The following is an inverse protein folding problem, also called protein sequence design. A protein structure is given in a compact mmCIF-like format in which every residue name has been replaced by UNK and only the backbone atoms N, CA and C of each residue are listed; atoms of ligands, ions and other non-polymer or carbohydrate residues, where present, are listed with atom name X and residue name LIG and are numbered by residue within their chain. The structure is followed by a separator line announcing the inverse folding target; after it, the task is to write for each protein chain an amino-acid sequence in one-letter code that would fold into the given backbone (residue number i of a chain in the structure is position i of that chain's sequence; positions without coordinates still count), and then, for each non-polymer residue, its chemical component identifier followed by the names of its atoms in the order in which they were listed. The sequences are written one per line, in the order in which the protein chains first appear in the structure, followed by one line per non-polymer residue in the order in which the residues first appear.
data_IF_077790932870
#
_entry.id   IF_077790932870
#
_cell.length_a   1.000
_cell.length_b   1.000
_cell.length_c   1.000
_cell.angle_alpha   90.00
_cell.angle_beta   90.00
_cell.angle_gamma   90.00
#
_symmetry.space_group_name_H-M   'P 1'
#
loop_
_entity.id
_entity.type
_entity.pdbx_description
1 polymer ?
#
# COMPACT_ATOMS: atom_id res chain seq x y z
N UNK A 1 5.89 12.81 9.30
CA UNK A 1 6.69 12.19 8.26
C UNK A 1 6.06 11.52 7.17
N UNK A 2 6.58 12.20 6.31
CA UNK A 2 5.56 11.56 4.85
C UNK A 2 6.18 9.94 5.17
N UNK A 3 5.25 8.40 4.82
CA UNK A 3 5.61 8.03 4.42
C UNK A 3 5.59 7.61 3.60
N UNK A 4 6.75 6.59 2.64
CA UNK A 4 7.34 6.35 1.71
C UNK A 4 5.65 5.82 0.73
N UNK A 5 5.27 4.82 1.13
CA UNK A 5 3.58 4.14 0.72
C UNK A 5 3.16 4.97 -0.08
N UNK A 6 2.67 6.03 0.16
CA UNK A 6 1.69 6.96 -0.94
C UNK A 6 2.79 7.05 -2.57
N UNK A 7 3.92 7.50 -2.36
CA UNK A 7 4.71 7.16 -3.23
C UNK A 7 4.98 6.37 -4.16
N UNK A 8 5.54 5.35 -3.39
CA UNK A 8 5.25 3.39 -3.97
C UNK A 8 4.26 3.00 -4.78
N UNK A 9 3.32 3.29 -3.86
CA UNK A 9 1.37 2.77 -4.17
C UNK A 9 1.38 3.44 -5.81
N UNK A 10 2.06 5.08 -5.85
CA UNK A 10 1.36 5.48 -7.12
C UNK A 10 2.35 5.34 -7.91
N UNK A 11 3.69 4.66 -7.75
CA UNK A 11 4.85 4.33 -8.47
C UNK A 11 4.35 3.37 -9.20
N UNK A 12 3.95 2.31 -8.38
CA UNK A 12 3.35 0.99 -8.80
C UNK A 12 1.80 0.86 -9.87
N UNK A 13 1.08 2.05 -8.94
CA UNK A 13 0.00 2.13 -10.43
C UNK A 13 0.22 2.36 -11.59
N UNK A 14 1.19 3.35 -11.75
CA UNK A 14 1.67 4.00 -13.23
C UNK A 14 2.52 3.04 -13.95
N UNK A 15 3.04 2.07 -12.74
CA UNK A 15 3.87 1.09 -14.37
C UNK A 15 3.00 -0.56 -14.35
N UNK A 16 1.47 -0.41 -13.91
CA UNK A 16 0.47 -1.18 -14.48
C UNK A 16 0.07 -2.18 -13.30
N UNK A 17 0.11 -2.06 -11.66
CA UNK A 17 0.19 -2.49 -10.73
C UNK A 17 -1.38 -2.14 -10.94
N UNK A 18 -1.98 -3.97 -10.53
CA UNK A 18 -3.30 -3.74 -9.88
C UNK A 18 -3.88 -3.63 -8.23
N UNK A 19 -5.16 -3.09 -8.16
CA UNK A 19 -5.29 -2.91 -6.77
C UNK A 19 -5.21 -4.23 -5.81
N UNK A 20 -5.59 -4.97 -6.42
CA UNK A 20 -4.90 -6.21 -5.73
C UNK A 20 -3.88 -6.86 -5.51
N UNK A 21 -3.18 -6.62 -6.32
CA UNK A 21 -1.48 -6.58 -6.52
C UNK A 21 -0.61 -5.71 -5.34
N UNK A 22 -1.40 -4.74 -4.65
CA UNK A 22 -0.63 -3.66 -3.98
C UNK A 22 -1.06 -4.13 -2.94
N UNK A 23 -2.44 -4.82 -2.29
CA UNK A 23 -3.18 -5.14 -1.41
C UNK A 23 -2.34 -6.76 -0.85
N UNK A 24 -2.35 -7.64 -1.67
CA UNK A 24 -1.39 -8.46 -1.83
C UNK A 24 -0.25 -8.04 -0.92
N UNK A 25 0.51 -7.23 -1.67
CA UNK A 25 2.25 -6.54 -1.33
C UNK A 25 2.05 -5.85 -0.59
N UNK A 26 1.12 -5.54 0.16
CA UNK A 26 0.88 -4.81 1.73
C UNK A 26 1.17 -5.66 2.36
N UNK A 27 -0.40 -6.97 2.53
CA UNK A 27 -0.42 -8.07 3.15
C UNK A 27 0.37 -9.30 3.51
N UNK A 28 1.61 -8.87 3.00
CA UNK A 28 2.55 -10.04 3.04
C UNK A 28 3.34 -9.85 4.09
N UNK A 29 3.45 -8.74 4.78
CA UNK A 29 3.74 -8.54 6.26
C UNK A 29 3.33 -8.77 7.35
N UNK A 30 2.02 -8.89 7.40
CA UNK A 30 1.11 -8.86 8.31
C UNK A 30 1.65 -9.88 9.93
N UNK A 31 2.44 -10.72 9.17
CA UNK A 31 2.50 -12.00 10.48
C UNK A 31 3.52 -11.18 11.16
N UNK A 32 4.29 -10.34 11.25
CA UNK A 32 5.41 -10.10 12.37
C UNK A 32 4.81 -8.69 13.20
N UNK A 33 4.29 -7.67 12.63
CA UNK A 33 3.75 -6.30 12.95
C UNK A 33 2.02 -5.75 12.67
N UNK A 34 1.47 -6.41 13.32
CA UNK A 34 -0.30 -6.33 13.25
C UNK A 34 -0.93 -5.26 13.14
N UNK A 35 -0.33 -4.36 14.03
CA UNK A 35 -0.87 -3.11 14.16
C UNK A 35 -0.87 -2.04 13.36
N UNK A 36 0.83 -2.00 12.83
CA UNK A 36 1.28 -1.44 11.91
C UNK A 36 1.08 -1.62 10.37
N UNK A 37 0.72 -2.88 10.35
CA UNK A 37 0.28 -2.92 8.64
C UNK A 37 -1.04 -2.87 8.96
N UNK A 38 -1.84 -2.47 9.59
CA UNK A 38 -3.67 -2.05 8.78
C UNK A 38 -3.47 -0.23 8.64
N UNK A 39 -2.71 0.17 9.43
CA UNK A 39 -2.48 1.72 9.31
C UNK A 39 -1.67 2.03 7.87
N UNK A 40 -0.96 1.12 7.06
CA UNK A 40 0.04 0.95 5.94
C UNK A 40 -0.98 0.66 5.36
N UNK A 41 -1.93 -0.16 5.34
CA UNK A 41 -3.03 -0.75 4.37
C UNK A 41 -3.93 0.27 3.86
N UNK A 42 -4.67 0.93 5.12
CA UNK A 42 -5.51 1.97 4.90
C UNK A 42 -4.75 3.08 4.01
N UNK A 43 -3.63 3.22 4.44
CA UNK A 43 -2.90 4.63 3.61
C UNK A 43 -2.67 4.18 2.25
N UNK A 44 -2.55 2.89 1.89
CA UNK A 44 -1.61 2.44 0.87
C UNK A 44 -3.06 2.25 0.01
N UNK A 45 -4.05 1.70 0.43
CA UNK A 45 -5.30 1.51 -0.63
C UNK A 45 -6.27 2.84 -0.39
N UNK A 46 -6.21 4.31 0.08
CA UNK A 46 -6.59 5.77 -0.35
C UNK A 46 -5.71 5.96 -1.10
N UNK A 47 -4.13 5.59 -1.31
CA UNK A 47 -2.98 6.16 -2.01
C UNK A 47 -3.74 5.37 -3.39
N UNK A 48 -4.17 4.19 -3.71
CA UNK A 48 -4.10 4.00 -4.79
C UNK A 48 -5.23 4.48 -5.55
N UNK A 49 -6.45 4.32 -5.14
CA UNK A 49 -7.85 5.08 -4.94
C UNK A 49 -7.40 6.66 -5.41
N UNK A 50 -6.58 7.15 -4.79
CA UNK A 50 -6.24 8.76 -4.94
C UNK A 50 -5.76 9.35 -6.85
N UNK A 51 -6.43 10.13 -7.49
CA UNK A 51 -6.17 10.37 -9.00
C UNK A 51 -4.85 10.32 -9.24
#
# INVERSE_FOLDING_TARGET
MNSGIPFHVKSARSHGATREEVKSAVLVGLREEGLAVTEAFAIAMRSYDDK
#
